data_IF_742127369895
#
_entry.id   IF_742127369895
#
_cell.length_a   1.000
_cell.length_b   1.000
_cell.length_c   1.000
_cell.angle_alpha   90.00
_cell.angle_beta   90.00
_cell.angle_gamma   90.00
#
_symmetry.space_group_name_H-M   'P 1'
#
loop_
_entity.id
_entity.type
_entity.pdbx_description
1 polymer ?
#
# COMPACT_ATOMS: atom_id res chain seq x y z
N UNK A 1 15.75 -0.28 -12.62
CA UNK A 1 15.53 0.55 -11.45
C UNK A 1 13.90 0.14 -10.40
N UNK A 2 12.98 0.64 -11.57
CA UNK A 2 12.08 0.75 -10.81
C UNK A 2 11.46 -0.88 -10.16
N UNK A 3 11.62 -1.86 -11.04
CA UNK A 3 11.08 -3.61 -10.50
C UNK A 3 12.07 -3.43 -9.00
N UNK A 4 13.18 -3.35 -9.28
CA UNK A 4 14.01 -2.98 -7.35
C UNK A 4 13.33 -2.78 -6.53
N UNK A 5 12.87 -1.34 -6.95
CA UNK A 5 12.22 -0.54 -6.08
C UNK A 5 11.05 -0.90 -5.23
N UNK A 6 9.87 -1.49 -6.42
CA UNK A 6 8.90 -1.99 -6.39
C UNK A 6 9.09 -3.48 -5.55
N UNK A 7 9.80 -4.28 -5.64
CA UNK A 7 10.50 -5.28 -5.19
C UNK A 7 10.59 -4.75 -3.32
N UNK A 8 11.37 -4.14 -3.13
CA UNK A 8 11.94 -3.92 -2.15
C UNK A 8 10.43 -3.51 -1.39
N UNK A 9 9.88 -2.45 -1.86
CA UNK A 9 8.57 -1.83 -1.37
C UNK A 9 7.52 -2.81 -1.05
N UNK A 10 7.38 -3.75 -2.12
CA UNK A 10 6.55 -5.09 -1.89
C UNK A 10 7.08 -6.15 -0.49
N UNK A 11 7.93 -6.26 -0.31
CA UNK A 11 8.71 -6.84 0.87
C UNK A 11 8.44 -5.96 2.05
N UNK A 12 8.50 -4.81 1.75
CA UNK A 12 8.29 -4.09 3.04
C UNK A 12 7.01 -4.08 3.90
N UNK A 13 5.97 -3.37 2.54
CA UNK A 13 4.58 -3.84 3.20
C UNK A 13 4.23 -5.46 3.95
N UNK A 14 4.77 -6.50 3.28
CA UNK A 14 4.73 -7.60 4.17
C UNK A 14 5.42 -7.47 5.16
N UNK A 15 6.52 -7.26 5.38
CA UNK A 15 7.51 -7.25 7.06
C UNK A 15 6.72 -6.21 7.78
N UNK A 16 6.17 -5.23 7.31
CA UNK A 16 5.71 -4.16 8.56
C UNK A 16 4.37 -5.10 8.69
N UNK A 17 3.47 -5.66 7.71
CA UNK A 17 2.31 -6.36 8.08
C UNK A 17 2.65 -7.53 9.30
N UNK A 18 3.44 -8.43 8.72
CA UNK A 18 4.01 -9.87 9.65
C UNK A 18 4.10 -8.82 11.29
N UNK A 19 4.76 -8.03 11.00
CA UNK A 19 5.35 -7.59 12.76
C UNK A 19 4.12 -7.08 13.03
N UNK A 20 3.16 -6.22 12.66
CA UNK A 20 2.24 -5.65 13.01
C UNK A 20 0.83 -6.58 13.69
N UNK A 21 1.09 -7.76 12.81
CA UNK A 21 0.00 -8.89 13.38
C UNK A 21 0.77 -9.61 14.94
N UNK A 22 2.12 -9.79 14.64
CA UNK A 22 2.96 -10.32 15.84
C UNK A 22 2.57 -9.52 17.78
N UNK A 23 2.80 -8.43 17.07
CA UNK A 23 2.63 -7.10 18.03
C UNK A 23 1.25 -7.30 18.60
N UNK A 24 0.05 -7.34 17.42
CA UNK A 24 -1.31 -7.26 18.09
C UNK A 24 -1.86 -8.84 18.64
N UNK A 25 -1.31 -9.75 18.02
CA UNK A 25 -1.44 -11.58 18.41
C UNK A 25 -2.97 -11.55 18.29
N UNK A 26 -3.90 -10.96 17.80
CA UNK A 26 -5.16 -11.21 17.65
C UNK A 26 -5.43 -11.04 16.04
N UNK A 27 -5.39 -10.09 15.59
CA UNK A 27 -6.26 -9.81 14.13
C UNK A 27 -4.98 -9.68 13.05
N UNK A 28 -5.23 -9.92 12.07
CA UNK A 28 -5.11 -9.89 10.66
C UNK A 28 -5.09 -9.29 9.90
N UNK A 29 -4.04 -8.72 9.08
CA UNK A 29 -4.55 -7.52 7.63
C UNK A 29 -5.29 -8.66 6.87
N UNK A 30 -6.45 -8.29 6.68
CA UNK A 30 -7.46 -8.17 5.18
C UNK A 30 -6.52 -7.46 4.13
N UNK A 31 -6.36 -8.21 2.97
CA UNK A 31 -5.09 -7.88 1.64
C UNK A 31 -6.44 -7.86 0.96
N UNK A 32 -6.31 -6.77 0.36
CA UNK A 32 -7.21 -6.27 -0.91
C UNK A 32 -6.19 -5.36 -2.37
N UNK A 33 -6.52 -6.23 -3.38
CA UNK A 33 -5.42 -6.30 -4.44
C UNK A 33 -6.76 -5.44 -5.63
N UNK A 34 -6.09 -4.54 -5.98
CA UNK A 34 -6.25 -3.57 -7.43
C UNK A 34 -5.91 -3.30 -8.30
N UNK A 35 -6.46 -2.75 -9.68
CA UNK A 35 -5.89 -2.20 -10.41
C UNK A 35 -6.84 -1.41 -11.04
N UNK A 36 -6.24 -0.09 -11.83
CA UNK A 36 -7.14 0.74 -12.37
C UNK A 36 -7.71 0.22 -13.68
N UNK A 37 -8.56 0.69 -14.42
CA UNK A 37 -9.45 -0.17 -15.49
C UNK A 37 -8.39 0.38 -16.75
N UNK A 38 -7.93 1.62 -16.83
CA UNK A 38 -6.97 2.08 -18.28
C UNK A 38 -5.53 1.19 -17.89
N UNK A 39 -4.95 0.53 -16.99
CA UNK A 39 -4.01 -0.20 -16.74
C UNK A 39 -2.95 0.78 -16.28
N UNK A 40 -3.45 2.15 -15.73
CA UNK A 40 -2.19 3.33 -15.39
C UNK A 40 -2.00 2.91 -13.91
N UNK A 41 -1.99 1.93 -13.39
CA UNK A 41 -1.61 1.35 -11.62
C UNK A 41 -2.20 0.64 -11.15
N UNK A 42 -1.32 -0.08 -10.31
CA UNK A 42 -2.26 -1.48 -9.63
C UNK A 42 -1.59 -0.88 -8.47
N UNK A 43 -2.04 -1.95 -6.79
CA UNK A 43 -1.56 -1.56 -5.68
C UNK A 43 -2.31 -2.45 -4.96
N UNK A 44 -2.00 -2.83 -3.49
CA UNK A 44 -2.28 -3.86 -2.63
C UNK A 44 -2.71 -3.31 -1.52
N UNK A 45 -3.62 -2.82 -1.31
CA UNK A 45 -4.38 -2.54 -0.10
C UNK A 45 -4.67 -3.52 1.27
N UNK A 46 -3.75 -2.98 2.83
CA UNK A 46 -4.14 -4.17 4.02
C UNK A 46 -4.45 -3.33 4.64
N UNK A 47 -5.53 -3.65 5.18
CA UNK A 47 -6.21 -3.64 7.10
C UNK A 47 -5.91 -4.42 8.05
N UNK A 48 -5.94 -3.84 8.96
CA UNK A 48 -5.89 -4.61 10.12
C UNK A 48 -7.03 -3.54 10.65
N UNK A 49 -8.34 -4.26 11.73
CA UNK A 49 -9.31 -3.82 12.36
C UNK A 49 -9.66 -4.56 13.43
N UNK A 50 -9.95 -4.24 14.26
CA UNK A 50 -10.70 -4.89 15.63
C UNK A 50 -9.60 -5.71 16.20
N UNK A 51 -8.33 -5.45 16.40
CA UNK A 51 -7.01 -5.68 17.13
C UNK A 51 -7.16 -5.50 18.70
N UNK A 52 -5.91 -6.31 19.30
CA UNK A 52 -6.12 -6.04 20.51
C UNK A 52 -4.84 -5.32 21.14
N UNK A 53 -4.20 -4.65 20.61
CA UNK A 53 -3.57 -3.71 20.14
C UNK A 53 -3.52 -2.29 19.24
N UNK A 54 -3.96 -2.93 18.49
CA UNK A 54 -4.36 -1.71 16.89
C UNK A 54 -5.91 -1.82 17.00
N UNK A 55 -7.01 -0.82 16.89
CA UNK A 55 -8.10 -0.35 16.83
C UNK A 55 -8.27 -0.80 15.41
N UNK A 56 -7.56 0.07 14.48
CA UNK A 56 -7.10 0.07 12.91
C UNK A 56 -6.17 0.11 12.50
N UNK A 57 -5.05 -0.21 11.61
CA UNK A 57 -4.01 -0.28 10.85
C UNK A 57 -4.02 -0.78 9.58
N UNK A 58 -3.65 0.10 8.72
CA UNK A 58 -3.25 0.38 7.06
C UNK A 58 -1.96 0.37 6.78
N UNK A 59 -1.60 -0.61 5.74
CA UNK A 59 -0.05 -0.47 4.86
C UNK A 59 -0.58 -0.53 3.73
N UNK A 60 -0.73 0.24 2.85
CA UNK A 60 -0.88 0.33 1.62
C UNK A 60 0.54 0.44 0.35
N UNK A 61 0.48 -0.42 -0.15
CA UNK A 61 1.31 -0.34 -1.43
C UNK A 61 0.58 0.09 -2.96
N UNK A 62 1.41 1.33 -3.79
CA UNK A 62 0.44 1.57 -4.91
C UNK A 62 1.98 2.12 -6.23
N UNK A 63 1.59 1.69 -6.92
CA UNK A 63 2.28 1.71 -8.43
C UNK A 63 1.68 2.33 -9.49
N UNK A 64 1.58 3.45 -9.87
CA UNK A 64 0.76 4.71 -10.63
C UNK A 64 1.82 5.02 -11.77
N UNK A 65 1.22 5.23 -12.98
CA UNK A 65 1.89 5.74 -14.32
C UNK A 65 0.93 6.31 -14.51
N UNK A 66 1.27 7.47 -15.39
CA UNK A 66 1.00 7.98 -16.77
C UNK A 66 1.52 9.01 -17.56
N UNK A 67 1.00 9.32 -18.87
CA UNK A 67 1.69 10.31 -19.55
C UNK A 67 1.78 11.74 -18.93
N UNK A 68 0.94 11.90 -17.97
CA UNK A 68 0.75 13.47 -17.52
C UNK A 68 0.47 13.18 -16.05
N UNK A 69 1.17 14.53 -15.65
CA UNK A 69 1.01 14.53 -13.91
C UNK A 69 -0.14 15.26 -13.87
N UNK A 70 -0.98 14.34 -12.82
CA UNK A 70 -2.55 15.19 -12.04
C UNK A 70 -2.33 16.89 -12.02
N UNK A 71 -3.39 17.34 -11.71
CA UNK A 71 -3.34 18.55 -11.54
C UNK A 71 -3.36 18.67 -10.19
N UNK A 72 -3.09 18.03 -9.79
CA UNK A 72 -2.77 18.57 -7.72
C UNK A 72 -1.35 18.00 -7.67
N UNK A 73 -0.64 17.54 -8.55
CA UNK A 73 0.69 17.54 -8.68
C UNK A 73 1.67 18.73 -8.86
N UNK A 74 0.28 19.15 -10.02
CA UNK A 74 0.88 20.01 -11.13
C UNK A 74 0.87 21.68 -10.70
N UNK A 75 -0.44 22.12 -9.49
CA UNK A 75 -1.05 22.66 -9.33
C UNK A 75 0.08 23.73 -8.54
N UNK A 76 0.22 23.31 -7.35
CA UNK A 76 1.80 23.65 -6.60
C UNK A 76 3.05 24.20 -6.95
N UNK A 77 3.39 23.54 -8.17
CA UNK A 77 4.22 23.74 -8.46
C UNK A 77 4.36 23.48 -10.26
N UNK A 78 3.69 24.84 -10.96
CA UNK A 78 3.75 24.63 -12.35
C UNK A 78 5.00 24.76 -13.60
#
# INVERSE_FOLDING_TARGET
MIDQVKAYLLSLQQDICDQLEQVDGKAVFIKDEWQKPDNSGNGITRVLTNGTVFEQAGVNFSIVHGDNMPASATQLRP
#
